data_IF_495372537944
#
_entry.id   IF_495372537944
#
_cell.length_a   1.000
_cell.length_b   1.000
_cell.length_c   1.000
_cell.angle_alpha   90.00
_cell.angle_beta   90.00
_cell.angle_gamma   90.00
#
_symmetry.space_group_name_H-M   'P 1'
#
loop_
_entity.id
_entity.type
_entity.pdbx_description
1 polymer ?
#
# COMPACT_ATOMS: atom_id res chain seq x y z
N UNK A 1 27.30 -13.54 22.29
CA UNK A 1 25.97 -13.44 22.22
C UNK A 1 25.19 -12.32 21.92
N UNK A 2 25.27 -11.09 22.56
CA UNK A 2 24.58 -9.37 22.25
C UNK A 2 25.02 -9.26 21.06
N UNK A 3 26.10 -9.23 21.11
CA UNK A 3 27.10 -8.26 20.13
C UNK A 3 26.84 -9.34 18.93
N UNK A 4 26.75 -10.75 18.99
CA UNK A 4 26.83 -11.10 17.61
C UNK A 4 25.52 -11.00 16.59
N UNK A 5 24.71 -10.63 18.12
CA UNK A 5 23.50 -10.47 17.28
C UNK A 5 23.24 -9.29 16.30
N UNK A 6 23.64 -8.33 17.02
CA UNK A 6 23.98 -7.27 16.67
C UNK A 6 24.36 -6.60 15.15
N UNK A 7 25.54 -7.74 15.17
CA UNK A 7 26.45 -7.96 14.05
C UNK A 7 25.57 -8.24 13.19
N UNK A 8 24.70 -9.54 13.29
CA UNK A 8 23.76 -9.83 12.48
C UNK A 8 22.97 -9.52 11.66
N UNK A 9 22.45 -8.55 12.67
CA UNK A 9 21.49 -7.86 12.19
C UNK A 9 21.99 -6.04 11.47
N UNK A 10 23.54 -5.89 12.01
CA UNK A 10 23.64 -4.78 10.82
C UNK A 10 24.14 -5.12 9.24
N UNK A 11 24.39 -6.76 9.32
CA UNK A 11 24.63 -7.52 8.02
C UNK A 11 23.71 -8.05 7.39
N UNK A 12 22.54 -8.25 7.97
CA UNK A 12 21.53 -8.28 7.76
C UNK A 12 20.30 -7.17 6.64
N UNK A 13 20.51 -6.02 7.71
CA UNK A 13 20.44 -4.59 6.80
C UNK A 13 21.12 -3.69 5.87
N UNK A 14 22.51 -4.47 5.74
CA UNK A 14 23.30 -4.25 4.40
C UNK A 14 22.64 -4.83 3.64
N UNK A 15 22.08 -6.00 3.78
CA UNK A 15 21.79 -7.37 2.59
C UNK A 15 20.15 -6.42 2.17
N UNK A 16 19.27 -6.47 2.86
CA UNK A 16 18.40 -6.06 2.30
C UNK A 16 18.84 -4.34 1.54
N UNK A 17 19.46 -3.38 1.80
CA UNK A 17 19.49 -2.41 1.22
C UNK A 17 20.25 -2.66 -0.16
N UNK A 18 21.41 -4.09 -0.22
CA UNK A 18 21.90 -4.24 -1.50
C UNK A 18 20.73 -4.95 -2.84
N UNK A 19 20.38 -6.03 -1.75
CA UNK A 19 18.96 -6.26 -2.53
C UNK A 19 18.30 -5.95 -3.22
N UNK A 20 17.79 -3.96 -2.84
CA UNK A 20 16.83 -3.43 -2.86
C UNK A 20 17.25 -2.47 -4.05
N UNK A 21 19.01 -1.99 -4.06
CA UNK A 21 19.71 -1.51 -5.32
C UNK A 21 19.59 -2.50 -6.44
N UNK A 22 19.92 -3.72 -6.33
CA UNK A 22 19.77 -4.83 -7.35
C UNK A 22 18.82 -5.05 -8.00
N UNK A 23 17.48 -5.17 -6.80
CA UNK A 23 16.01 -5.24 -7.65
C UNK A 23 16.05 -4.35 -8.69
N UNK A 24 16.07 -2.32 -8.44
CA UNK A 24 15.79 -1.57 -8.76
C UNK A 24 16.50 -1.47 -10.44
N UNK A 25 18.28 -1.88 -10.08
CA UNK A 25 18.68 -1.96 -11.28
C UNK A 25 18.22 -3.23 -12.54
N UNK A 26 17.71 -4.07 -11.93
CA UNK A 26 16.86 -5.00 -12.85
C UNK A 26 15.68 -4.77 -13.63
N UNK A 27 15.23 -4.59 -12.68
CA UNK A 27 13.93 -3.35 -13.02
C UNK A 27 13.79 -2.52 -14.42
N UNK A 28 14.89 -1.89 -13.50
CA UNK A 28 15.17 -0.31 -14.68
C UNK A 28 15.50 -0.99 -15.99
N UNK A 29 16.48 -2.07 -16.13
CA UNK A 29 17.09 -2.77 -17.51
C UNK A 29 16.06 -3.56 -17.80
N UNK A 30 15.12 -4.37 -17.07
CA UNK A 30 13.86 -4.74 -17.82
C UNK A 30 12.55 -3.85 -18.03
N UNK A 31 12.44 -3.30 -17.85
CA UNK A 31 11.34 -1.97 -18.35
C UNK A 31 11.81 -1.59 -19.76
N UNK A 32 13.17 -1.02 -19.25
CA UNK A 32 13.75 -0.71 -20.87
C UNK A 32 13.88 -1.84 -21.92
N UNK A 33 13.83 -2.74 -22.13
CA UNK A 33 13.91 -4.17 -22.71
C UNK A 33 12.33 -4.41 -23.18
N UNK A 34 11.21 -3.95 -22.43
CA UNK A 34 9.78 -4.40 -22.86
C UNK A 34 9.34 -3.89 -24.28
N UNK A 35 9.66 -2.86 -24.46
CA UNK A 35 9.09 -2.29 -25.97
C UNK A 35 10.25 -3.02 -26.61
N UNK A 36 11.11 -3.56 -27.31
CA UNK A 36 12.16 -4.60 -28.29
C UNK A 36 11.34 -5.48 -27.72
N UNK A 37 10.91 -6.03 -26.60
CA UNK A 37 10.42 -7.71 -26.75
C UNK A 37 8.98 -8.18 -27.06
N UNK A 38 8.33 -6.63 -27.35
CA UNK A 38 6.66 -6.80 -28.07
C UNK A 38 7.08 -5.92 -29.71
N UNK A 39 8.40 -6.00 -29.76
CA UNK A 39 8.61 -5.53 -31.61
C UNK A 39 8.37 -3.95 -31.68
N UNK A 40 8.05 -3.21 -30.58
CA UNK A 40 7.95 -1.61 -30.83
C UNK A 40 9.54 -1.34 -31.12
N UNK A 41 9.57 -0.42 -32.19
CA UNK A 41 10.91 0.22 -32.26
C UNK A 41 11.13 1.71 -31.02
N UNK A 42 10.00 2.23 -30.71
CA UNK A 42 10.14 3.40 -29.81
C UNK A 42 9.36 2.97 -28.55
N UNK A 43 9.75 3.35 -27.51
CA UNK A 43 8.71 3.52 -26.18
C UNK A 43 7.56 4.48 -26.46
N UNK A 44 7.33 5.47 -26.91
CA UNK A 44 5.95 5.87 -27.17
C UNK A 44 4.61 5.23 -28.18
N UNK A 45 5.33 4.41 -28.98
CA UNK A 45 4.38 3.50 -29.36
C UNK A 45 4.14 2.44 -28.50
N UNK A 46 4.70 1.51 -27.84
CA UNK A 46 4.41 0.85 -27.06
C UNK A 46 3.39 1.23 -26.03
N UNK A 47 4.03 2.41 -25.05
CA UNK A 47 2.76 3.33 -24.28
C UNK A 47 1.46 3.48 -25.23
N UNK A 48 1.43 3.83 -26.01
CA UNK A 48 0.07 3.73 -26.60
C UNK A 48 -0.04 2.33 -26.89
N UNK A 49 -0.02 1.84 -27.71
CA UNK A 49 -0.40 0.52 -27.34
C UNK A 49 -0.88 -0.04 -25.95
N UNK A 50 -0.06 0.01 -25.23
CA UNK A 50 -0.29 -0.52 -23.67
C UNK A 50 -1.20 0.38 -23.17
N UNK A 51 -1.32 2.03 -23.53
CA UNK A 51 -2.37 2.79 -22.75
C UNK A 51 -3.75 2.54 -23.25
N UNK A 52 -3.96 1.83 -24.59
CA UNK A 52 -5.28 1.18 -25.84
C UNK A 52 -5.50 0.09 -25.07
N UNK A 53 -4.91 -0.81 -24.81
CA UNK A 53 -5.35 -2.41 -24.14
C UNK A 53 -5.82 -2.27 -22.70
N UNK A 54 -5.00 -0.92 -22.08
CA UNK A 54 -5.03 -0.81 -20.12
C UNK A 54 -6.35 -0.10 -19.73
N UNK A 55 -6.92 0.45 -20.87
CA UNK A 55 -8.04 0.95 -20.93
C UNK A 55 -8.09 2.61 -20.53
N UNK A 56 -6.55 2.86 -21.33
CA UNK A 56 -6.69 4.49 -21.28
C UNK A 56 -7.83 5.28 -21.92
N UNK A 57 -8.77 5.42 -22.02
CA UNK A 57 -10.27 6.21 -22.34
C UNK A 57 -10.54 6.77 -20.95
N UNK A 58 -10.34 6.51 -19.89
CA UNK A 58 -10.55 6.87 -18.52
C UNK A 58 -10.78 8.95 -18.81
N UNK A 59 -10.36 9.51 -19.04
CA UNK A 59 -9.97 11.27 -19.43
C UNK A 59 -10.05 11.75 -20.54
N UNK A 60 -11.34 11.74 -21.48
CA UNK A 60 -11.92 11.69 -22.64
C UNK A 60 -13.16 13.02 -21.75
N UNK A 61 -13.04 13.16 -20.90
CA UNK A 61 -14.26 14.45 -20.44
C UNK A 61 -14.47 14.87 -21.32
N UNK A 62 -16.01 14.76 -21.98
CA UNK A 62 -16.30 16.18 -23.05
C UNK A 62 -16.70 17.20 -22.43
N UNK A 63 -16.23 17.98 -22.45
CA UNK A 63 -16.28 19.46 -22.26
C UNK A 63 -17.76 19.54 -22.43
N UNK A 64 -18.29 19.61 -21.09
CA UNK A 64 -19.35 19.80 -20.56
C UNK A 64 -19.38 21.62 -19.93
N UNK A 65 -19.82 22.06 -20.60
CA UNK A 65 -20.05 23.93 -20.22
C UNK A 65 -20.74 23.53 -19.05
N UNK A 66 -19.73 24.30 -18.45
CA UNK A 66 -20.35 24.60 -16.69
C UNK A 66 -20.88 26.35 -17.02
N UNK A 67 -22.36 27.35 -16.57
CA UNK A 67 -22.43 27.90 -15.97
C UNK A 67 -22.08 28.36 -14.58
N UNK A 68 -21.55 28.86 -14.42
CA UNK A 68 -21.27 29.84 -12.73
C UNK A 68 -21.85 29.47 -11.94
N UNK A 69 -21.83 28.48 -10.37
CA UNK A 69 -23.20 29.30 -9.31
C UNK A 69 -23.35 27.57 -9.29
N UNK A 70 -22.87 26.93 -8.24
CA UNK A 70 -23.30 26.22 -7.26
C UNK A 70 -21.87 26.19 -6.07
N UNK A 71 -22.71 26.29 -4.58
CA UNK A 71 -21.62 26.70 -3.35
C UNK A 71 -20.86 25.58 -2.64
N UNK A 72 -19.64 25.59 -2.67
CA UNK A 72 -19.03 24.42 -1.95
C UNK A 72 -19.58 24.24 -0.78
N UNK A 73 -19.81 23.11 -1.16
CA UNK A 73 -19.99 21.81 0.20
C UNK A 73 -18.83 21.46 0.30
N UNK A 74 -18.44 21.23 1.59
CA UNK A 74 -16.74 21.00 2.50
C UNK A 74 -17.66 19.84 3.04
N UNK A 75 -17.52 18.77 1.98
CA UNK A 75 -17.62 17.45 3.10
C UNK A 75 -16.77 15.97 1.35
N UNK A 76 -15.55 16.52 1.43
CA UNK A 76 -14.70 15.54 1.10
C UNK A 76 -14.58 14.35 1.85
N UNK A 77 -15.40 13.12 1.39
CA UNK A 77 -15.40 11.87 1.74
C UNK A 77 -14.47 11.81 1.87
N UNK A 78 -13.73 11.00 3.11
CA UNK A 78 -11.93 11.06 3.27
C UNK A 78 -11.90 9.37 2.69
N UNK A 79 -11.32 9.72 1.45
CA UNK A 79 -11.11 8.27 1.09
C UNK A 79 -11.07 7.15 1.84
N UNK A 80 -11.29 6.32 2.16
CA UNK A 80 -11.14 5.30 3.19
C UNK A 80 -9.43 5.27 2.63
N UNK A 81 -8.52 4.97 3.78
CA UNK A 81 -7.08 4.08 3.61
C UNK A 81 -7.20 2.66 3.26
N UNK A 82 -7.04 2.73 2.11
CA UNK A 82 -6.53 1.00 1.37
C UNK A 82 -5.83 0.07 2.18
N UNK A 83 -6.59 -0.42 3.03
CA UNK A 83 -5.49 -1.40 3.57
C UNK A 83 -4.73 -1.92 3.05
N UNK A 84 -3.71 -1.89 2.79
CA UNK A 84 -2.82 -2.84 1.86
C UNK A 84 -2.03 -4.15 2.46
N UNK A 85 -1.34 -4.96 2.08
CA UNK A 85 -1.13 -6.02 3.08
C UNK A 85 0.34 -5.69 3.76
N UNK A 86 1.27 -4.81 3.17
CA UNK A 86 2.31 -3.42 4.16
C UNK A 86 2.00 -3.43 5.41
N UNK A 87 0.65 -2.83 5.29
CA UNK A 87 0.20 -1.94 6.68
C UNK A 87 -0.15 -3.01 7.68
N UNK A 88 -0.90 -4.03 7.33
CA UNK A 88 -1.58 -4.94 8.15
C UNK A 88 -0.15 -5.50 9.08
N UNK A 89 0.77 -6.01 8.15
CA UNK A 89 2.49 -6.12 8.72
C UNK A 89 2.92 -4.82 10.00
N UNK A 90 2.89 -4.37 9.39
CA UNK A 90 3.42 -2.55 10.36
C UNK A 90 2.49 -2.56 11.61
N UNK A 91 1.18 -2.80 11.57
CA UNK A 91 0.16 -3.25 12.30
C UNK A 91 0.70 -4.28 13.06
N UNK A 92 1.08 -5.63 12.63
CA UNK A 92 1.69 -6.52 13.71
C UNK A 92 2.55 -6.60 14.43
N UNK A 93 3.80 -5.84 13.59
CA UNK A 93 5.12 -5.64 14.55
C UNK A 93 5.09 -4.79 15.62
N UNK A 94 3.93 -3.67 15.06
CA UNK A 94 4.11 -2.38 16.20
C UNK A 94 2.95 -3.16 17.75
N UNK A 95 1.99 -3.94 17.02
CA UNK A 95 1.07 -4.71 18.26
C UNK A 95 2.60 -5.33 19.04
N UNK A 96 3.44 -6.29 18.60
CA UNK A 96 3.98 -6.82 18.79
C UNK A 96 5.41 -6.23 19.84
N UNK A 97 5.39 -4.93 19.30
CA UNK A 97 6.67 -4.34 20.37
C UNK A 97 5.75 -3.67 20.99
N UNK A 98 4.28 -3.67 21.30
CA UNK A 98 3.81 -3.43 22.78
C UNK A 98 3.00 -1.95 22.36
N UNK A 99 2.89 -1.26 21.39
CA UNK A 99 2.77 0.00 21.48
C UNK A 99 1.15 0.06 21.35
N UNK A 100 0.53 0.93 21.86
CA UNK A 100 -1.18 1.45 21.95
C UNK A 100 -1.85 1.15 20.57
N UNK A 101 -3.33 0.75 20.40
CA UNK A 101 -3.59 1.13 19.24
C UNK A 101 -3.68 2.56 18.29
N UNK A 102 -3.84 3.37 19.21
CA UNK A 102 -4.28 4.71 19.16
C UNK A 102 -2.94 5.28 18.78
N UNK A 103 -1.47 5.18 19.12
CA UNK A 103 -0.64 5.40 18.41
C UNK A 103 -0.56 4.51 17.38
N UNK A 104 -0.58 3.39 17.15
CA UNK A 104 0.08 2.73 15.70
C UNK A 104 -1.48 3.54 14.37
N UNK A 105 -2.35 3.70 15.32
CA UNK A 105 -3.80 4.65 14.33
C UNK A 105 -2.79 5.76 13.52
N UNK A 106 -2.37 6.71 14.73
CA UNK A 106 -1.56 7.85 14.33
C UNK A 106 -0.41 7.30 13.40
N UNK A 107 0.38 7.18 13.53
CA UNK A 107 1.26 6.68 13.05
C UNK A 107 1.87 6.03 11.48
N UNK A 108 0.40 5.52 11.42
CA UNK A 108 0.19 4.81 9.98
C UNK A 108 -1.25 5.75 8.87
N UNK A 109 -1.93 6.44 9.86
CA UNK A 109 -2.68 7.36 9.07
C UNK A 109 -3.73 6.33 8.97
N UNK A 110 -4.25 5.41 9.51
CA UNK A 110 -5.53 4.81 9.67
C UNK A 110 -6.48 4.82 10.89
N UNK A 111 -7.74 4.66 10.70
CA UNK A 111 -8.82 4.31 11.71
C UNK A 111 -8.26 3.57 12.80
N UNK A 112 -8.83 3.26 14.50
CA UNK A 112 -8.51 3.03 15.24
C UNK A 112 -9.28 1.96 15.28
N UNK A 113 -10.45 1.68 14.52
CA UNK A 113 -11.34 0.58 14.18
C UNK A 113 -10.73 -0.75 13.34
N UNK A 114 -9.91 -0.44 11.95
CA UNK A 114 -9.27 -0.35 11.28
C UNK A 114 -7.79 -1.64 12.30
N UNK A 115 -6.66 -0.79 13.11
CA UNK A 115 -6.30 -1.39 13.71
C UNK A 115 -6.40 -2.48 14.82
N UNK A 116 -8.06 -2.38 15.32
CA UNK A 116 -8.32 -3.40 15.23
C UNK A 116 -9.33 -4.54 14.69
N UNK A 117 -9.49 -4.19 13.78
CA UNK A 117 -9.53 -5.79 12.58
C UNK A 117 -8.37 -6.20 12.21
N UNK A 118 -7.63 -5.84 12.28
CA UNK A 118 -6.20 -6.39 11.92
C UNK A 118 -5.36 -7.05 13.14
N UNK A 119 -5.87 -6.61 14.20
CA UNK A 119 -5.29 -7.23 15.64
C UNK A 119 -6.46 -8.85 15.98
N UNK A 120 -7.72 -8.25 15.80
CA UNK A 120 -8.41 -9.79 14.98
C UNK A 120 -8.27 -10.42 14.41
N UNK A 121 -7.59 -10.02 13.16
CA UNK A 121 -7.19 -11.11 11.64
C UNK A 121 -6.26 -11.87 12.20
N UNK A 122 -4.88 -11.29 13.46
CA UNK A 122 -4.11 -11.82 13.35
C UNK A 122 -4.41 -13.04 14.82
N UNK A 123 -5.40 -13.13 15.03
CA UNK A 123 -5.81 -13.41 16.76
C UNK A 123 -5.01 -12.89 17.46
N UNK A 124 -4.85 -11.68 17.97
CA UNK A 124 -3.65 -10.50 18.93
C UNK A 124 -5.08 -10.62 19.89
N UNK A 125 -6.23 -10.50 19.73
CA UNK A 125 -7.68 -10.20 20.58
C UNK A 125 -8.17 -11.10 21.27
N UNK A 126 -8.92 -11.80 21.49
CA UNK A 126 -10.28 -12.63 21.91
C UNK A 126 -12.08 -12.00 21.32
N UNK A 127 -11.99 -12.85 20.37
CA UNK A 127 -13.48 -12.04 20.25
C UNK A 127 -14.32 -12.05 21.74
N UNK A 128 -14.84 -11.36 22.05
CA UNK A 128 -15.90 -11.89 22.73
C UNK A 128 -16.83 -13.01 22.93
N UNK A 129 -16.86 -14.25 23.71
CA UNK A 129 -17.68 -14.92 23.52
C UNK A 129 -19.09 -15.13 22.69
N UNK A 130 -19.58 -15.67 22.18
CA UNK A 130 -21.08 -15.75 21.95
C UNK A 130 -22.08 -15.51 23.05
N UNK A 131 -22.08 -14.78 23.94
CA UNK A 131 -23.06 -14.67 24.77
C UNK A 131 -24.30 -15.23 24.78
N UNK A 132 -24.73 -16.26 26.06
CA UNK A 132 -25.82 -17.45 25.68
C UNK A 132 -26.87 -16.56 25.21
N UNK A 133 -27.35 -17.57 24.19
CA UNK A 133 -28.57 -17.30 23.23
C UNK A 133 -30.11 -17.05 24.37
N UNK A 134 -30.51 -15.84 25.17
CA UNK A 134 -31.63 -15.71 25.32
C UNK A 134 -32.63 -16.08 24.76
N UNK A 135 -33.17 -17.15 24.87
CA UNK A 135 -34.47 -17.82 24.28
C UNK A 135 -35.57 -16.82 24.18
#
# INVERSE_FOLDING_TARGET
>A
MLTQKIEELTNLRLRIAQLGASIEKERTAELSALPGQYGYANVNDFIKALTQVAGGNRGKRAKKTFPANSPQSSDAKRTRATITPEIREQVKAAVLEGKTGTAIATALGISVQSVQKIKKAFGLVNAPAPGPATS
#
